data_IF_979013428455
#
_entry.id   IF_979013428455
#
_cell.length_a   1.000
_cell.length_b   1.000
_cell.length_c   1.000
_cell.angle_alpha   90.00
_cell.angle_beta   90.00
_cell.angle_gamma   90.00
#
_symmetry.space_group_name_H-M   'P 1'
#
loop_
_entity.id
_entity.type
_entity.pdbx_description
1 polymer ?
#
# COMPACT_ATOMS: atom_id res chain seq x y z
N UNK A 1 4.45 4.32 29.79
CA UNK A 1 3.80 3.91 28.98
C UNK A 1 2.70 3.19 29.89
N UNK A 2 0.83 3.41 30.11
CA UNK A 2 0.31 2.89 30.75
C UNK A 2 0.02 1.77 29.66
N UNK A 3 -0.40 0.55 30.40
CA UNK A 3 -0.82 -0.89 29.96
C UNK A 3 -2.52 -1.04 29.33
N UNK A 4 -2.06 -1.53 28.15
CA UNK A 4 -3.54 -1.83 27.71
C UNK A 4 -4.97 -2.06 28.54
N UNK A 5 -5.87 -1.73 29.18
CA UNK A 5 -6.90 -2.47 30.25
C UNK A 5 -7.39 -3.66 29.57
N UNK A 6 -7.74 -4.33 30.96
CA UNK A 6 -8.02 -5.72 30.32
C UNK A 6 -9.50 -5.26 29.55
N UNK A 7 -9.41 -6.18 28.33
CA UNK A 7 -11.48 -5.79 27.62
C UNK A 7 -10.84 -5.02 26.69
N UNK A 8 -10.00 -4.05 26.79
CA UNK A 8 -9.98 -3.02 25.93
C UNK A 8 -10.08 -3.66 24.19
N UNK A 9 -9.61 -4.54 23.78
CA UNK A 9 -9.99 -5.36 22.39
C UNK A 9 -11.51 -6.12 22.04
N UNK A 10 -12.26 -6.59 23.36
CA UNK A 10 -13.50 -7.03 23.25
C UNK A 10 -14.52 -6.19 22.41
N UNK A 11 -13.98 -4.43 22.93
CA UNK A 11 -15.50 -3.57 22.21
C UNK A 11 -14.93 -3.24 20.66
N UNK A 12 -15.35 -4.30 19.81
CA UNK A 12 -15.84 -4.04 18.83
C UNK A 12 -17.11 -3.26 18.22
N UNK A 13 -16.49 -1.79 18.91
CA UNK A 13 -17.67 -0.54 18.27
C UNK A 13 -17.38 -0.23 16.79
N UNK A 14 -17.08 -1.10 16.04
CA UNK A 14 -16.42 -0.63 14.36
C UNK A 14 -17.53 -1.48 13.64
N UNK A 15 -18.43 -0.68 13.24
CA UNK A 15 -19.45 -1.61 11.90
C UNK A 15 -18.62 -1.77 11.01
N UNK A 16 -17.82 -2.78 11.10
CA UNK A 16 -17.33 -3.58 9.92
C UNK A 16 -17.71 -3.62 8.93
N UNK A 17 -17.49 -2.86 7.96
CA UNK A 17 -18.03 -2.69 6.38
C UNK A 17 -18.47 -4.78 6.07
N UNK A 18 -19.69 -4.98 5.24
CA UNK A 18 -19.64 -6.39 4.78
C UNK A 18 -19.14 -6.27 3.23
N UNK A 19 -18.76 -7.96 3.73
CA UNK A 19 -18.06 -8.28 2.18
C UNK A 19 -18.45 -8.06 0.95
N UNK A 20 -19.43 -8.04 0.70
CA UNK A 20 -20.36 -7.25 -0.49
C UNK A 20 -20.03 -6.15 -0.75
N UNK A 21 -19.81 -4.84 0.09
CA UNK A 21 -19.51 -3.39 0.15
C UNK A 21 -17.64 -3.61 -0.35
N UNK A 22 -17.09 -4.23 0.44
CA UNK A 22 -15.25 -4.36 0.31
C UNK A 22 -15.29 -5.38 -1.31
N UNK A 23 -16.52 -6.13 -1.88
CA UNK A 23 -15.87 -6.94 -3.11
C UNK A 23 -16.49 -5.77 -3.96
N UNK A 24 -17.63 -5.14 -3.97
CA UNK A 24 -17.95 -4.02 -5.10
C UNK A 24 -16.60 -3.03 -4.81
N UNK A 25 -16.33 -2.51 -4.36
CA UNK A 25 -14.94 -1.77 -4.05
C UNK A 25 -13.45 -2.22 -4.86
N UNK A 26 -13.24 -3.38 -4.49
CA UNK A 26 -12.57 -4.36 -5.98
C UNK A 26 -12.72 -4.43 -7.03
N UNK A 27 -13.78 -4.38 -7.13
CA UNK A 27 -13.93 -5.10 -8.84
C UNK A 27 -14.42 -3.83 -9.76
N UNK A 28 -14.65 -2.55 -8.95
CA UNK A 28 -14.29 -1.15 -9.46
C UNK A 28 -12.83 -0.81 -9.90
N UNK A 29 -11.53 -1.40 -8.60
CA UNK A 29 -10.26 -0.79 -8.83
C UNK A 29 -9.54 -2.16 -10.05
N UNK A 30 -10.15 -3.26 -9.98
CA UNK A 30 -10.02 -4.31 -11.13
C UNK A 30 -10.19 -3.70 -12.61
N UNK A 31 -11.50 -2.99 -12.55
CA UNK A 31 -11.71 -2.55 -13.96
C UNK A 31 -11.12 -1.18 -14.22
N UNK A 32 -10.92 -0.40 -13.06
CA UNK A 32 -9.68 0.82 -13.44
C UNK A 32 -8.20 0.26 -14.21
N UNK A 33 -7.82 -1.12 -13.54
CA UNK A 33 -6.75 -1.10 -13.95
C UNK A 33 -6.75 -1.90 -15.39
N UNK A 34 -7.47 -2.75 -15.89
CA UNK A 34 -7.60 -3.10 -16.83
C UNK A 34 -7.94 -1.93 -17.85
N UNK A 35 -8.78 -0.80 -17.77
CA UNK A 35 -9.28 0.21 -18.38
C UNK A 35 -7.99 0.85 -18.58
N UNK A 36 -6.91 1.16 -17.68
CA UNK A 36 -5.26 1.90 -18.07
C UNK A 36 -4.89 1.19 -18.43
N UNK A 37 -4.51 -0.02 -18.51
CA UNK A 37 -3.03 -0.62 -19.32
C UNK A 37 -3.38 -2.24 -19.35
N UNK A 38 -4.58 -2.62 -19.68
CA UNK A 38 -5.13 -3.66 -19.74
C UNK A 38 -4.74 -5.12 -19.32
N UNK A 39 -4.32 -4.74 -18.17
CA UNK A 39 -4.14 -5.65 -17.32
C UNK A 39 -3.73 -5.46 -15.42
N UNK A 40 -3.88 -6.54 -14.76
CA UNK A 40 -4.02 -5.85 -13.25
C UNK A 40 -2.64 -5.17 -12.93
N UNK A 41 -2.56 -4.37 -11.92
CA UNK A 41 -1.42 -3.17 -11.29
C UNK A 41 -0.57 -4.41 -11.27
N UNK A 42 -0.40 -5.72 -10.76
CA UNK A 42 0.61 -6.52 -10.00
C UNK A 42 1.26 -7.40 -11.33
N UNK A 43 0.85 -6.53 -12.41
CA UNK A 43 1.44 -7.64 -13.90
C UNK A 43 2.25 -6.55 -14.89
N UNK A 44 2.07 -5.13 -14.10
CA UNK A 44 3.24 -4.00 -14.37
C UNK A 44 4.62 -4.32 -14.10
N UNK A 45 5.22 -4.17 -15.84
CA UNK A 45 6.27 -4.06 -15.96
C UNK A 45 7.18 -3.22 -15.21
N UNK A 46 8.56 -2.82 -15.36
CA UNK A 46 8.93 -2.00 -14.83
C UNK A 46 8.93 -0.11 -15.48
N UNK A 47 8.77 -0.70 -16.90
CA UNK A 47 8.45 0.39 -17.91
C UNK A 47 7.13 0.77 -17.64
N UNK A 48 6.06 -0.21 -17.87
CA UNK A 48 4.76 -0.14 -17.33
C UNK A 48 4.47 1.14 -15.97
N UNK A 49 5.21 1.01 -14.99
CA UNK A 49 5.56 1.26 -13.56
C UNK A 49 5.67 2.49 -13.74
N UNK A 50 6.69 3.03 -14.16
CA UNK A 50 7.36 4.40 -14.77
C UNK A 50 5.93 5.41 -15.78
N UNK A 51 5.58 4.93 -16.48
CA UNK A 51 4.00 5.45 -17.46
C UNK A 51 3.21 5.54 -16.52
N UNK A 52 2.77 4.49 -15.97
CA UNK A 52 1.55 4.69 -15.12
C UNK A 52 1.49 4.71 -13.96
N UNK A 53 2.76 4.59 -12.78
CA UNK A 53 2.46 5.49 -11.90
C UNK A 53 3.39 6.63 -11.67
N UNK A 54 3.26 8.10 -12.58
CA UNK A 54 4.09 9.06 -12.28
C UNK A 54 3.07 9.46 -11.28
N UNK A 55 4.52 10.91 -10.54
CA UNK A 55 4.12 11.31 -9.15
C UNK A 55 4.32 12.55 -9.31
N UNK A 56 3.36 13.29 -8.68
CA UNK A 56 4.02 14.78 -8.67
C UNK A 56 5.75 15.29 -8.01
N UNK A 57 6.22 15.74 -8.54
CA UNK A 57 7.58 16.01 -8.49
C UNK A 57 7.73 16.12 -7.01
N UNK A 58 7.06 17.06 -5.53
CA UNK A 58 6.89 17.10 -4.76
C UNK A 58 6.65 15.58 -3.90
N UNK A 59 5.83 14.47 -4.26
CA UNK A 59 6.41 13.32 -4.10
C UNK A 59 7.11 12.43 -4.39
N UNK A 60 7.85 12.92 -5.72
CA UNK A 60 8.84 12.06 -5.77
C UNK A 60 9.75 12.24 -4.85
N UNK A 61 10.49 13.42 -4.77
CA UNK A 61 11.56 14.14 -3.96
C UNK A 61 11.11 13.54 -2.70
N UNK A 62 9.97 13.43 -2.16
CA UNK A 62 9.62 12.84 -0.69
C UNK A 62 10.36 11.00 -0.98
N UNK A 63 9.37 10.44 -1.51
CA UNK A 63 9.47 9.38 -1.36
C UNK A 63 10.95 8.41 -2.13
N UNK A 64 11.72 9.51 -2.59
CA UNK A 64 13.07 8.82 -3.08
C UNK A 64 13.87 9.60 -1.71
N UNK A 65 13.63 10.25 -1.24
CA UNK A 65 14.45 10.52 0.51
C UNK A 65 14.42 9.74 1.70
N UNK A 66 12.74 9.75 1.49
CA UNK A 66 12.09 8.09 2.23
C UNK A 66 13.23 6.59 1.97
N UNK A 67 13.14 6.37 0.51
CA UNK A 67 13.74 5.02 0.05
C UNK A 67 15.08 5.40 0.75
N UNK A 68 16.19 6.28 0.60
CA UNK A 68 17.35 6.63 0.87
C UNK A 68 17.31 6.34 2.30
N UNK A 69 17.06 7.21 2.63
CA UNK A 69 16.98 6.84 4.56
C UNK A 69 16.79 5.29 5.20
N UNK A 70 16.12 4.53 4.38
CA UNK A 70 15.33 2.93 4.69
C UNK A 70 16.27 2.25 3.96
N UNK A 71 17.25 2.56 3.42
CA UNK A 71 18.29 2.04 2.61
C UNK A 71 17.53 0.58 1.46
N UNK A 72 16.63 1.32 0.74
CA UNK A 72 15.63 0.40 -0.30
C UNK A 72 16.04 0.54 -1.47
N UNK A 73 16.52 -0.27 -2.39
CA UNK A 73 16.44 -0.41 -3.50
C UNK A 73 15.38 0.05 -4.47
N UNK A 74 15.52 0.14 -5.35
CA UNK A 74 15.19 -0.08 -6.86
C UNK A 74 13.82 -0.61 -6.66
N UNK A 75 13.98 -2.33 -6.73
CA UNK A 75 12.81 -3.10 -6.54
C UNK A 75 12.09 -2.55 -5.61
N UNK A 76 12.64 -2.11 -4.48
CA UNK A 76 11.40 -2.01 -3.56
C UNK A 76 10.59 -0.65 -3.76
N UNK A 77 11.33 0.36 -4.40
CA UNK A 77 10.62 1.38 -4.94
C UNK A 77 9.43 0.86 -6.11
N UNK A 78 9.97 0.45 -7.27
CA UNK A 78 8.43 -0.40 -7.96
C UNK A 78 7.30 -0.49 -6.99
N UNK A 79 7.80 -1.81 -6.36
CA UNK A 79 6.84 -2.37 -5.55
C UNK A 79 6.03 -1.42 -4.67
N UNK A 80 6.61 -0.36 -3.72
CA UNK A 80 5.58 0.43 -3.24
C UNK A 80 5.17 1.21 -4.27
N UNK A 81 5.43 1.76 -5.50
CA UNK A 81 4.66 2.77 -6.66
C UNK A 81 3.32 1.59 -7.18
N UNK A 82 3.48 0.44 -7.06
CA UNK A 82 2.88 -0.91 -7.59
C UNK A 82 1.36 -0.64 -6.36
N UNK A 83 1.79 -0.95 -5.29
CA UNK A 83 0.86 -1.06 -4.23
C UNK A 83 -0.21 0.12 -4.02
N UNK A 84 0.94 1.46 -3.74
CA UNK A 84 0.13 2.88 -4.14
C UNK A 84 -0.66 3.04 -4.89
N UNK A 85 -0.43 2.92 -6.23
CA UNK A 85 -1.39 2.48 -7.70
C UNK A 85 -2.58 1.30 -7.14
N UNK A 86 -2.26 0.92 -6.43
CA UNK A 86 -3.92 -0.49 -6.08
C UNK A 86 -4.66 0.58 -4.99
N UNK A 87 -3.76 1.38 -3.97
CA UNK A 87 -4.53 1.96 -2.88
C UNK A 87 -5.31 2.76 -3.95
N UNK A 88 -4.78 4.02 -4.47
CA UNK A 88 -5.57 4.81 -5.42
C UNK A 88 -6.43 4.46 -6.23
N UNK A 89 -6.51 2.92 -6.79
CA UNK A 89 -7.78 2.55 -7.53
C UNK A 89 -8.33 2.03 -6.64
N UNK A 90 -8.30 1.55 -5.61
CA UNK A 90 -9.37 1.13 -4.49
C UNK A 90 -9.84 2.59 -4.18
N UNK A 91 -9.76 3.81 -3.83
CA UNK A 91 -9.90 4.99 -3.58
C UNK A 91 -10.69 5.51 -4.74
N UNK A 92 -10.96 5.08 -5.96
CA UNK A 92 -11.38 5.69 -6.62
C UNK A 92 -10.43 7.19 -7.33
N UNK A 93 -8.82 7.04 -7.24
CA UNK A 93 -7.97 7.98 -7.35
C UNK A 93 -7.52 8.24 -8.35
N UNK A 94 -7.13 9.03 -9.70
CA UNK A 94 -7.08 9.12 -11.15
C UNK A 94 -5.53 8.98 -10.61
N UNK A 95 -4.59 9.60 -10.10
CA UNK A 95 -3.11 9.91 -9.71
C UNK A 95 -2.80 9.39 -8.36
N UNK A 96 -1.41 9.32 -8.09
CA UNK A 96 -0.99 9.07 -6.79
C UNK A 96 -0.82 9.75 -6.10
N UNK A 97 -1.18 9.81 -5.17
CA UNK A 97 -1.01 11.13 -3.69
C UNK A 97 -0.19 10.33 -2.91
N UNK A 98 0.02 11.38 -1.92
CA UNK A 98 1.14 11.32 -0.53
C UNK A 98 0.39 9.91 -0.03
N UNK A 99 -0.39 9.99 0.66
CA UNK A 99 -1.40 9.22 1.56
C UNK A 99 -0.97 7.87 0.77
N UNK A 100 -1.12 7.88 -0.39
CA UNK A 100 -1.10 6.60 -1.15
C UNK A 100 0.14 5.76 -0.88
N UNK A 101 1.54 6.60 -1.11
CA UNK A 101 2.78 6.61 -0.73
C UNK A 101 2.80 5.72 0.86
N UNK A 102 2.57 6.89 1.46
CA UNK A 102 2.91 6.09 3.30
C UNK A 102 2.36 5.25 3.72
N UNK A 103 0.94 4.66 2.94
CA UNK A 103 0.50 3.63 2.91
C UNK A 103 1.16 2.30 3.00
N UNK A 104 1.26 2.40 2.04
CA UNK A 104 2.32 1.21 0.95
C UNK A 104 3.47 0.98 1.74
N UNK A 105 4.17 2.27 1.89
CA UNK A 105 5.42 2.21 2.88
C UNK A 105 5.17 1.74 4.55
N UNK A 106 4.01 1.88 5.04
CA UNK A 106 3.69 1.31 5.90
C UNK A 106 3.52 0.10 6.17
N UNK A 107 2.64 -0.51 5.27
CA UNK A 107 2.49 -2.23 4.85
C UNK A 107 4.14 -2.78 4.77
N UNK A 108 4.59 -2.01 4.03
CA UNK A 108 6.30 -2.79 4.23
C UNK A 108 7.26 -2.80 5.64
N UNK A 109 6.68 -1.70 6.46
CA UNK A 109 7.61 -1.69 7.61
C UNK A 109 6.75 -2.88 9.06
N UNK A 110 5.08 -2.93 8.00
CA UNK A 110 4.57 -4.04 8.90
C UNK A 110 5.05 -5.08 8.72
N UNK A 111 5.12 -5.91 7.56
CA UNK A 111 6.14 -7.05 6.87
C UNK A 111 7.20 -7.03 7.41
N UNK A 112 8.17 -6.09 7.79
CA UNK A 112 8.85 -6.36 8.39
C UNK A 112 9.68 -6.80 9.76
N UNK A 113 8.08 -5.76 10.57
CA UNK A 113 8.45 -6.17 11.58
C UNK A 113 7.71 -7.19 12.25
N UNK A 114 6.77 -7.97 11.64
CA UNK A 114 6.22 -9.41 11.27
C UNK A 114 7.09 -10.59 11.34
N UNK A 115 8.47 -10.36 10.14
CA UNK A 115 9.39 -11.33 9.58
C UNK A 115 10.42 -11.00 11.37
N UNK A 116 10.36 -10.00 12.05
CA UNK A 116 11.37 -10.14 12.85
C UNK A 116 10.77 -10.70 14.32
N UNK A 117 9.32 -10.36 14.80
CA UNK A 117 9.07 -11.00 16.02
C UNK A 117 8.52 -12.63 15.58
N UNK A 118 8.52 -12.90 14.49
CA UNK A 118 8.50 -15.13 14.53
C UNK A 118 10.15 -15.40 14.34
N UNK A 119 11.11 -14.53 14.09
CA UNK A 119 12.48 -14.82 14.18
C UNK A 119 13.01 -14.86 15.63
N UNK A 120 12.11 -13.90 16.27
CA UNK A 120 11.99 -14.19 18.30
C UNK A 120 11.38 -15.43 18.75
N UNK A 121 10.36 -15.66 18.37
CA UNK A 121 9.72 -16.75 18.68
C UNK A 121 10.35 -17.82 18.19
N UNK A 122 10.69 -18.27 16.95
CA UNK A 122 11.25 -19.84 16.55
C UNK A 122 12.78 -19.61 17.09
N UNK A 123 13.43 -18.59 17.94
CA UNK A 123 15.26 -18.95 18.56
C UNK A 123 14.45 -18.71 20.18
#
# INVERSE_FOLDING_TARGET
MPLLPQGALLQSTHTNESSSIIRSRVLQARERQFQRSGKLNTYLSSKEIEHFCQLHTKDALFLEETLNKLGLSIRAWHKILRVSRTIADLENEQKIQRNHLIEALSFRAMDRLMIYLQKQLEG
#
